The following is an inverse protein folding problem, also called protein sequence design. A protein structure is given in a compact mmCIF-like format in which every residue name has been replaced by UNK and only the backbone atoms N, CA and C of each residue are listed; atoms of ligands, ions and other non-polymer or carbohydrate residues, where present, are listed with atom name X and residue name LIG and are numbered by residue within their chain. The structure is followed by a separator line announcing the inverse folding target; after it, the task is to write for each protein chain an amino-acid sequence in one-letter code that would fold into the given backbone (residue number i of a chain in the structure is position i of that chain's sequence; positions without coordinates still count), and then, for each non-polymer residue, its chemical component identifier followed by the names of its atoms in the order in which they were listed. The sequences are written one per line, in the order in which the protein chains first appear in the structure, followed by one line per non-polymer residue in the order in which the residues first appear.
data_IF_962172766750
#
_entry.id   IF_962172766750
#
_cell.length_a   1.000
_cell.length_b   1.000
_cell.length_c   1.000
_cell.angle_alpha   90.00
_cell.angle_beta   90.00
_cell.angle_gamma   90.00
#
_symmetry.space_group_name_H-M   'P 1'
#
loop_
_entity.id
_entity.type
_entity.pdbx_description
1 polymer ?
#
# COMPACT_ATOMS: atom_id res chain seq x y z
N UNK A 1 14.94 -14.21 19.72
CA UNK A 1 14.58 -13.02 19.86
C UNK A 1 13.41 -12.70 20.59
N UNK A 2 12.35 -13.22 19.73
CA UNK A 2 11.00 -13.13 20.16
C UNK A 2 10.36 -13.87 21.50
N UNK A 3 10.94 -14.81 21.59
CA UNK A 3 10.75 -16.18 22.78
C UNK A 3 11.29 -15.15 24.08
N UNK A 4 12.05 -14.60 24.13
CA UNK A 4 12.45 -13.48 25.30
C UNK A 4 12.43 -12.61 25.79
N UNK A 5 10.74 -11.91 24.43
CA UNK A 5 10.23 -10.64 25.04
C UNK A 5 9.35 -11.08 25.67
N UNK A 6 8.69 -10.22 26.94
CA UNK A 6 7.76 -10.15 27.74
C UNK A 6 6.50 -9.67 27.03
N UNK A 7 6.18 -10.41 26.31
CA UNK A 7 4.34 -9.73 25.60
C UNK A 7 3.60 -10.83 25.04
N UNK A 8 2.51 -10.99 24.80
CA UNK A 8 1.67 -12.57 24.47
C UNK A 8 1.79 -11.67 22.62
N UNK A 9 1.22 -13.17 22.02
CA UNK A 9 0.99 -12.61 20.40
C UNK A 9 0.18 -11.74 20.10
N UNK A 10 -0.96 -11.48 20.82
CA UNK A 10 -1.87 -10.55 20.73
C UNK A 10 -1.25 -9.26 20.52
N UNK A 11 -0.86 -8.59 22.14
CA UNK A 11 0.00 -7.71 22.03
C UNK A 11 1.15 -7.45 21.13
N UNK A 12 1.94 -8.28 20.38
CA UNK A 12 2.34 -8.06 19.82
C UNK A 12 2.34 -8.10 18.47
N UNK A 13 1.22 -8.57 17.54
CA UNK A 13 0.54 -8.66 16.82
C UNK A 13 -0.05 -7.25 16.13
N UNK A 14 -0.59 -6.45 17.38
CA UNK A 14 -1.46 -4.80 18.04
C UNK A 14 -0.52 -4.43 17.33
N UNK A 15 1.14 -4.35 18.62
CA UNK A 15 2.39 -3.25 18.21
C UNK A 15 2.85 -3.58 16.82
N UNK A 16 2.63 -4.71 16.32
CA UNK A 16 3.06 -4.65 14.62
C UNK A 16 2.36 -3.73 13.29
N UNK A 17 0.80 -3.82 13.65
CA UNK A 17 -0.12 -3.33 13.21
C UNK A 17 -0.30 -2.20 13.21
N UNK A 18 0.26 -1.49 14.21
CA UNK A 18 0.36 -0.10 14.48
C UNK A 18 1.49 0.87 13.90
N UNK A 19 2.28 0.17 13.57
CA UNK A 19 3.47 0.74 12.60
C UNK A 19 3.79 0.00 11.53
N UNK A 20 3.73 -1.20 11.29
CA UNK A 20 3.58 -1.64 9.54
C UNK A 20 2.42 -1.66 9.24
N UNK A 21 2.05 -0.13 7.72
CA UNK A 21 1.23 -0.29 6.81
C UNK A 21 0.75 -1.77 6.11
N UNK A 22 -0.41 -1.85 6.46
CA UNK A 22 -1.68 -2.70 5.70
C UNK A 22 -1.32 -2.40 3.76
N UNK A 23 -0.59 -0.62 3.23
CA UNK A 23 -0.87 -0.38 2.54
C UNK A 23 0.12 0.48 2.09
N UNK A 24 0.80 0.95 0.88
CA UNK A 24 1.95 1.60 0.64
C UNK A 24 1.26 1.83 -0.89
N UNK A 25 2.34 3.18 -1.26
CA UNK A 25 1.71 3.60 -2.61
C UNK A 25 2.51 2.87 -3.76
N UNK A 26 2.29 1.84 -3.96
CA UNK A 26 3.27 1.13 -5.13
C UNK A 26 3.33 1.14 -6.06
N UNK A 27 4.52 1.52 -7.04
CA UNK A 27 4.55 2.28 -8.15
C UNK A 27 3.67 2.10 -8.92
N UNK A 28 3.72 0.41 -9.49
CA UNK A 28 2.49 0.06 -10.56
C UNK A 28 1.18 0.60 -10.15
N UNK A 29 0.62 1.14 -9.11
CA UNK A 29 -0.41 1.99 -8.76
C UNK A 29 -0.17 2.94 -9.09
N UNK A 30 0.84 3.70 -8.21
CA UNK A 30 0.50 5.15 -9.03
C UNK A 30 0.47 5.62 -10.39
N UNK A 31 1.47 4.47 -11.06
CA UNK A 31 1.28 4.64 -12.47
C UNK A 31 0.21 4.09 -13.20
N UNK A 32 -0.76 3.17 -12.91
CA UNK A 32 -2.14 3.12 -13.00
C UNK A 32 -2.78 4.40 -12.97
N UNK A 33 -2.55 5.13 -12.09
CA UNK A 33 -3.36 6.55 -12.01
C UNK A 33 -2.92 7.69 -12.42
N UNK A 34 -1.84 7.63 -12.40
CA UNK A 34 -1.21 8.83 -13.66
C UNK A 34 -1.27 8.29 -15.22
N UNK A 35 -1.91 7.40 -15.56
CA UNK A 35 -1.90 6.75 -17.11
C UNK A 35 -3.30 7.07 -17.17
N UNK A 36 -4.34 7.01 -16.13
CA UNK A 36 -5.02 6.88 -15.93
C UNK A 36 -5.87 8.62 -16.54
N UNK A 37 -5.77 9.38 -15.30
CA UNK A 37 -5.74 11.07 -14.81
C UNK A 37 -4.96 11.79 -16.23
N UNK A 38 -4.01 11.16 -17.16
CA UNK A 38 -3.36 11.43 -18.14
C UNK A 38 -4.91 11.58 -19.44
N UNK A 39 -5.88 10.43 -19.63
CA UNK A 39 -6.65 10.40 -20.16
C UNK A 39 -8.19 10.88 -19.61
N UNK A 40 -8.05 11.58 -18.76
CA UNK A 40 -8.87 12.25 -17.84
C UNK A 40 -9.62 11.64 -16.61
N UNK A 41 -9.17 9.95 -16.91
CA UNK A 41 -10.19 9.84 -15.51
C UNK A 41 -9.52 9.75 -14.52
N UNK A 42 -9.92 10.11 -13.01
CA UNK A 42 -9.34 10.85 -12.01
C UNK A 42 -9.61 9.92 -11.01
N UNK A 43 -10.87 8.86 -10.95
CA UNK A 43 -11.29 8.07 -10.00
C UNK A 43 -9.88 7.12 -9.50
N UNK A 44 -9.16 6.62 -10.22
CA UNK A 44 -8.39 5.78 -9.91
C UNK A 44 -7.16 6.75 -8.60
N UNK A 45 -6.94 7.53 -8.74
CA UNK A 45 -6.19 8.40 -7.80
C UNK A 45 -6.88 8.67 -7.12
N UNK A 46 -8.33 9.26 -6.80
CA UNK A 46 -9.34 9.57 -5.49
C UNK A 46 -8.83 7.95 -4.88
N UNK A 47 -9.26 6.85 -5.71
CA UNK A 47 -9.30 5.87 -4.75
C UNK A 47 -7.95 5.29 -4.26
N UNK A 48 -6.78 5.68 -4.71
CA UNK A 48 -5.37 5.71 -3.90
C UNK A 48 -5.51 6.34 -2.85
N UNK A 49 -5.96 7.78 -2.35
CA UNK A 49 -5.71 8.60 -2.20
C UNK A 49 -6.94 8.51 -0.70
N UNK A 50 -8.09 8.03 -0.81
CA UNK A 50 -8.92 7.36 0.02
C UNK A 50 -8.38 6.06 0.46
N UNK A 51 -7.34 5.04 0.17
CA UNK A 51 -7.02 4.26 0.96
C UNK A 51 -5.58 4.25 2.01
N UNK A 52 -5.04 5.41 1.06
CA UNK A 52 -3.54 5.81 1.91
C UNK A 52 -4.09 6.78 3.17
N UNK A 53 -5.11 7.54 3.17
CA UNK A 53 -5.39 7.88 4.14
C UNK A 53 -5.68 7.39 5.35
N UNK A 54 -5.31 5.77 5.39
CA UNK A 54 -5.62 5.06 6.21
C UNK A 54 -4.59 3.87 6.44
N UNK A 55 -3.55 3.95 5.81
CA UNK A 55 -2.67 2.95 5.61
C UNK A 55 -2.13 1.70 6.22
N UNK A 56 -2.64 1.70 7.64
CA UNK A 56 -2.57 0.72 9.05
C UNK A 56 -3.70 0.05 9.44
N UNK A 57 -4.53 0.51 8.55
CA UNK A 57 -6.07 -0.62 8.90
C UNK A 57 -6.01 -1.48 8.03
N UNK A 58 -7.04 -2.07 8.28
CA UNK A 58 -7.18 -3.53 7.09
C UNK A 58 -7.89 -2.69 5.72
N UNK A 59 -7.18 -3.94 5.35
CA UNK A 59 -7.54 -2.48 3.50
C UNK A 59 -9.38 -3.25 3.25
N UNK A 60 -9.88 -4.42 3.92
CA UNK A 60 -11.05 -4.90 3.50
C UNK A 60 -11.30 -4.10 1.78
N UNK A 61 -12.21 -2.82 1.46
CA UNK A 61 -12.26 -3.43 -0.44
C UNK A 61 -10.97 -2.44 -0.67
N UNK A 62 -10.04 -2.56 -0.40
CA UNK A 62 -8.78 -2.19 -1.02
C UNK A 62 -7.89 -3.09 -1.16
N UNK A 63 -8.32 -4.22 -0.87
CA UNK A 63 -7.37 -5.62 -0.75
C UNK A 63 -6.50 -5.39 -2.16
N UNK A 64 -7.14 -5.16 -2.90
CA UNK A 64 -6.35 -5.35 -4.43
C UNK A 64 -5.21 -4.10 -4.44
N UNK A 65 -5.25 -3.13 -4.16
CA UNK A 65 -4.25 -2.24 -4.11
C UNK A 65 -2.73 -2.71 -3.31
N UNK A 66 -2.95 -3.81 -2.53
CA UNK A 66 -2.31 -4.57 -1.44
C UNK A 66 -1.00 -5.33 -2.14
N UNK A 67 -1.35 -6.03 -3.73
CA UNK A 67 -0.93 -6.82 -3.94
C UNK A 67 0.19 -6.03 -4.60
N UNK A 68 1.35 -7.53 -5.07
CA UNK A 68 2.44 -7.43 -5.70
C UNK A 68 2.45 -6.68 -7.13
N UNK A 69 3.22 -6.00 -7.95
CA UNK A 69 2.62 -5.84 -9.46
C UNK A 69 2.80 -7.21 -10.38
N UNK A 70 1.77 -7.44 -11.08
CA UNK A 70 1.71 -8.46 -11.91
C UNK A 70 3.33 -8.24 -13.17
N UNK A 71 3.51 -9.15 -13.86
CA UNK A 71 4.61 -9.11 -14.46
C UNK A 71 4.87 -8.05 -15.49
N UNK A 72 3.30 -7.55 -16.24
CA UNK A 72 3.20 -6.49 -17.16
C UNK A 72 2.80 -5.50 -16.63
N UNK A 73 2.91 -5.40 -15.23
CA UNK A 73 2.71 -3.79 -14.03
C UNK A 73 4.22 -3.71 -13.65
N UNK A 74 5.20 -4.19 -13.91
CA UNK A 74 6.25 -3.73 -13.63
C UNK A 74 7.06 -2.30 -14.39
N UNK A 75 6.93 -1.58 -13.79
CA UNK A 75 7.65 -0.02 -13.61
C UNK A 75 9.17 -0.14 -13.61
N UNK A 76 9.76 -0.41 -14.66
CA UNK A 76 11.10 -0.22 -14.78
C UNK A 76 11.94 0.77 -14.37
N UNK A 77 11.52 2.13 -14.29
CA UNK A 77 12.20 3.22 -13.92
C UNK A 77 11.25 3.87 -13.00
N UNK A 78 11.94 3.76 -11.87
CA UNK A 78 11.41 4.28 -10.51
C UNK A 78 11.95 5.94 -10.13
N UNK A 79 11.26 6.92 -10.85
CA UNK A 79 11.32 8.30 -10.30
C UNK A 79 11.19 8.66 -9.01
N UNK A 80 11.76 7.60 -8.73
CA UNK A 80 11.90 7.86 -6.78
C UNK A 80 13.28 9.14 -6.42
N UNK A 81 13.06 10.54 -7.11
CA UNK A 81 13.92 11.65 -6.10
C UNK A 81 14.56 12.36 -7.31
N UNK A 82 14.72 13.43 -7.33
CA UNK A 82 16.01 14.70 -6.93
C UNK A 82 15.65 14.27 -5.25
#
# INVERSE_FOLDING_TARGET
RLAAEDATPEERIEAMRAVNPALIPRTHRIEQAIQAAVGGDYAPFQRLSEALATPYAEPGKFSDLARPPAEDEIVPQTFCGT
#
